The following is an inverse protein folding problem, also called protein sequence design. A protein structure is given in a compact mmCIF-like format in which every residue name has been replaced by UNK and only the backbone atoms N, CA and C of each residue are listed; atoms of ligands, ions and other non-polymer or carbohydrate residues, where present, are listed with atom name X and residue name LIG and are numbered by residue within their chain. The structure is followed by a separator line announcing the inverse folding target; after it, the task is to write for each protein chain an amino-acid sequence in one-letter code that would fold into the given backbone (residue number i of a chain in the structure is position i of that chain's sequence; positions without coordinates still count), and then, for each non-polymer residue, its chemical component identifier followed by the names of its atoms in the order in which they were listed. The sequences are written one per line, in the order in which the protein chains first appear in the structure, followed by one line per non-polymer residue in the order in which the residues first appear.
data_IF_261152217772
#
_entry.id   IF_261152217772
#
_cell.length_a   1.000
_cell.length_b   1.000
_cell.length_c   1.000
_cell.angle_alpha   90.00
_cell.angle_beta   90.00
_cell.angle_gamma   90.00
#
_symmetry.space_group_name_H-M   'P 1'
#
loop_
_entity.id
_entity.type
_entity.pdbx_description
1 polymer ?
#
# COMPACT_ATOMS: atom_id res chain seq x y z
N UNK A 1 -10.33 12.07 -29.80
CA UNK A 1 -10.71 11.95 -28.76
C UNK A 1 -8.91 12.20 -27.95
N UNK A 2 -9.17 12.92 -27.16
CA UNK A 2 -7.68 13.48 -26.21
C UNK A 2 -7.76 12.79 -25.29
N UNK A 3 -6.92 11.64 -25.01
CA UNK A 3 -6.90 10.74 -24.30
C UNK A 3 -6.76 11.81 -22.80
N UNK A 4 -7.37 12.14 -21.56
CA UNK A 4 -7.27 12.44 -20.86
C UNK A 4 -6.02 12.01 -19.86
N UNK A 5 -5.27 12.90 -19.37
CA UNK A 5 -3.85 12.08 -18.64
C UNK A 5 -4.53 11.26 -17.69
N UNK A 6 -3.70 10.57 -16.96
CA UNK A 6 -4.28 9.88 -15.58
C UNK A 6 -3.92 11.05 -14.70
N UNK A 7 -5.01 10.73 -13.33
CA UNK A 7 -5.19 11.72 -12.44
C UNK A 7 -3.85 11.47 -11.31
N UNK A 8 -2.83 11.95 -11.28
CA UNK A 8 -2.08 11.59 -9.72
C UNK A 8 -2.48 11.77 -8.41
N UNK A 9 -3.10 10.49 -7.94
CA UNK A 9 -3.56 10.46 -6.29
C UNK A 9 -2.44 10.62 -5.19
N UNK A 10 -2.28 11.09 -4.30
CA UNK A 10 -1.96 10.92 -3.38
C UNK A 10 -2.39 11.00 -2.04
N UNK A 11 -2.30 9.94 -0.98
CA UNK A 11 -3.47 9.59 0.30
C UNK A 11 -2.71 9.09 1.78
N UNK A 12 -2.86 9.60 2.78
CA UNK A 12 -2.11 9.61 3.57
C UNK A 12 -1.31 11.19 3.94
N UNK A 13 -0.54 11.22 4.99
CA UNK A 13 -0.15 10.55 5.88
C UNK A 13 -1.57 9.51 7.03
N UNK A 14 -0.72 8.54 7.43
CA UNK A 14 -1.58 7.88 8.29
C UNK A 14 -0.65 6.83 8.67
N UNK A 15 -1.11 6.47 10.15
CA UNK A 15 -0.39 5.45 11.11
C UNK A 15 -0.94 4.15 10.78
N UNK A 16 -0.28 3.28 10.56
CA UNK A 16 -0.49 1.99 10.57
C UNK A 16 0.39 1.20 11.56
N UNK A 17 -0.17 -0.10 12.16
CA UNK A 17 0.66 -0.74 12.52
C UNK A 17 1.04 -2.11 12.11
N UNK A 18 1.96 -2.19 11.68
CA UNK A 18 2.76 -3.44 11.02
C UNK A 18 2.33 -4.98 11.45
N UNK A 19 1.61 -6.05 10.72
CA UNK A 19 1.94 -6.99 10.85
C UNK A 19 2.42 -8.27 10.24
N UNK A 20 3.42 -9.02 10.89
CA UNK A 20 3.60 -10.29 10.56
C UNK A 20 2.73 -10.97 9.56
N UNK A 21 3.07 -11.23 8.65
CA UNK A 21 2.14 -12.33 7.39
C UNK A 21 2.15 -13.82 8.41
N UNK A 22 1.73 -14.90 8.82
CA UNK A 22 1.85 -16.22 9.34
C UNK A 22 2.25 -16.96 8.17
N UNK A 23 3.83 -17.30 7.68
CA UNK A 23 3.92 -18.40 6.70
C UNK A 23 4.76 -18.10 6.23
N UNK A 24 5.21 -19.45 5.28
CA UNK A 24 7.05 -19.25 5.18
C UNK A 24 7.43 -18.04 4.11
N UNK A 25 7.76 -17.32 4.82
CA UNK A 25 8.48 -16.08 3.82
C UNK A 25 8.68 -14.65 4.62
N UNK A 26 7.85 -14.76 6.03
CA UNK A 26 7.83 -14.18 6.86
C UNK A 26 7.48 -12.51 6.25
N UNK A 27 6.88 -12.66 5.39
CA UNK A 27 5.96 -11.02 5.11
C UNK A 27 5.73 -9.86 5.78
N UNK A 28 5.67 -8.54 5.53
CA UNK A 28 5.11 -8.04 6.98
C UNK A 28 4.39 -7.28 6.26
N UNK A 29 3.17 -6.56 6.40
CA UNK A 29 2.38 -5.49 6.06
C UNK A 29 1.49 -4.38 6.32
N UNK A 30 1.82 -3.20 6.15
CA UNK A 30 0.84 -2.34 6.51
C UNK A 30 -0.51 -2.18 6.02
N UNK A 31 -1.73 -2.69 7.09
CA UNK A 31 -3.06 -2.75 6.65
C UNK A 31 -3.41 -0.80 6.08
N UNK A 32 -4.35 -0.99 5.35
CA UNK A 32 -4.64 0.57 4.78
C UNK A 32 -6.07 0.62 5.32
N UNK A 33 -6.29 1.63 5.93
CA UNK A 33 -7.88 2.24 6.59
C UNK A 33 -8.50 1.69 5.16
N UNK A 34 -9.87 1.52 5.12
CA UNK A 34 -10.86 1.25 3.88
C UNK A 34 -10.97 2.61 3.11
N UNK A 35 -11.39 3.44 4.06
CA UNK A 35 -11.74 4.68 3.36
C UNK A 35 -10.28 5.85 2.47
N UNK A 36 -9.06 5.38 2.58
CA UNK A 36 -7.92 5.53 1.98
C UNK A 36 -7.23 4.54 1.05
N UNK A 37 -8.45 3.09 1.07
CA UNK A 37 -7.96 1.83 0.03
C UNK A 37 -7.70 2.43 -1.55
N UNK A 38 -6.45 2.38 -2.17
CA UNK A 38 -7.25 2.97 -3.99
C UNK A 38 -8.03 1.52 -4.37
N UNK A 39 -9.03 2.45 -5.44
CA UNK A 39 -9.20 1.00 -6.30
C UNK A 39 -8.34 0.35 -6.81
N UNK A 40 -9.02 -0.78 -7.40
CA UNK A 40 -7.95 -2.08 -8.05
C UNK A 40 -7.93 -2.03 -9.58
N UNK A 41 -7.43 -1.33 -9.79
CA UNK A 41 -6.72 -0.97 -11.29
C UNK A 41 -6.05 -2.20 -12.28
N UNK A 42 -5.80 -3.45 -11.44
CA UNK A 42 -4.60 -4.57 -12.58
C UNK A 42 -5.43 -5.44 -11.60
N UNK A 43 -5.10 -6.76 -12.38
CA UNK A 43 -6.17 -7.79 -12.27
C UNK A 43 -5.35 -8.25 -10.38
N UNK A 44 -6.01 -9.01 -9.97
CA UNK A 44 -6.21 -9.73 -8.71
C UNK A 44 -6.33 -8.70 -7.39
N UNK A 45 -6.37 -7.58 -8.08
CA UNK A 45 -6.93 -6.80 -6.80
C UNK A 45 -5.86 -5.90 -6.59
N UNK A 46 -5.20 -5.68 -7.49
CA UNK A 46 -4.10 -5.20 -7.09
C UNK A 46 -3.83 -3.72 -7.87
N UNK A 47 -3.31 -2.47 -6.80
CA UNK A 47 -2.93 -1.46 -7.72
C UNK A 47 -1.49 -0.94 -7.76
N UNK A 48 -0.56 -0.31 -8.33
CA UNK A 48 0.83 -0.18 -8.52
C UNK A 48 0.79 1.24 -7.89
N UNK A 49 1.66 1.61 -7.10
CA UNK A 49 1.28 2.68 -6.03
C UNK A 49 3.15 3.71 -6.02
N UNK A 50 3.33 4.37 -5.83
CA UNK A 50 4.91 4.95 -5.23
C UNK A 50 4.45 5.12 -3.68
N UNK A 51 4.91 3.98 -2.77
CA UNK A 51 4.56 4.12 -1.49
C UNK A 51 5.67 5.35 -0.62
N UNK A 52 5.55 5.49 0.11
CA UNK A 52 6.56 6.53 1.78
C UNK A 52 6.12 5.62 2.65
N UNK A 53 6.98 5.03 3.37
CA UNK A 53 7.03 4.51 4.67
C UNK A 53 8.23 5.44 5.81
N UNK A 54 7.57 5.96 6.75
CA UNK A 54 8.81 6.52 7.38
C UNK A 54 9.53 7.54 6.87
N UNK A 55 9.77 8.26 5.73
CA UNK A 55 10.11 8.68 4.60
C UNK A 55 10.73 7.96 3.60
N UNK A 56 10.81 6.70 3.79
CA UNK A 56 11.50 5.67 2.99
C UNK A 56 10.55 5.49 1.37
N UNK A 57 10.92 6.18 0.17
CA UNK A 57 10.48 5.92 -1.23
C UNK A 57 10.63 4.69 -1.53
N UNK A 58 9.49 3.73 -2.46
CA UNK A 58 9.82 2.73 -3.17
C UNK A 58 8.64 2.57 -4.28
N UNK A 59 8.41 1.80 -5.60
CA UNK A 59 7.75 1.67 -5.70
C UNK A 59 7.30 0.45 -6.12
N UNK A 60 5.61 -0.02 -5.39
CA UNK A 60 4.93 -1.24 -4.82
C UNK A 60 3.46 -1.72 -5.80
N UNK A 61 3.31 -2.40 -4.76
CA UNK A 61 1.64 -2.75 -4.97
C UNK A 61 0.98 -2.54 -4.14
N UNK A 62 -0.73 -1.80 -4.29
CA UNK A 62 -1.26 -2.08 -2.65
C UNK A 62 -2.09 -3.52 -3.00
N UNK A 63 -2.62 -4.48 -2.10
CA UNK A 63 -2.95 -5.47 -2.44
C UNK A 63 -4.14 -5.59 -1.79
N UNK A 64 -5.76 -6.07 -2.56
CA UNK A 64 -6.78 -5.58 -2.10
C UNK A 64 -7.02 -7.34 -1.33
N UNK A 65 -7.11 -7.47 -0.29
CA UNK A 65 -7.42 -8.44 0.89
C UNK A 65 -9.02 -8.74 1.15
N UNK A 66 -9.48 -9.29 -0.11
CA UNK A 66 -10.94 -9.47 -0.40
C UNK A 66 -11.80 -10.49 0.86
N UNK A 67 -11.16 -11.19 1.65
CA UNK A 67 -11.41 -12.13 2.73
C UNK A 67 -11.71 -11.59 4.09
N UNK A 68 -10.84 -10.27 4.03
CA UNK A 68 -10.78 -9.19 5.21
C UNK A 68 -11.03 -8.31 5.07
N UNK A 69 -11.63 -8.00 3.94
CA UNK A 69 -12.56 -6.44 3.10
C UNK A 69 -11.31 -5.42 3.99
N UNK A 70 -9.80 -5.42 2.99
CA UNK A 70 -8.95 -4.48 3.74
C UNK A 70 -7.29 -4.43 2.33
N UNK A 71 -7.13 -3.65 2.70
CA UNK A 71 -5.86 -3.09 1.51
C UNK A 71 -4.64 -3.37 2.45
N UNK A 72 -3.82 -3.95 1.85
CA UNK A 72 -2.37 -4.21 2.15
C UNK A 72 -1.11 -3.82 1.49
N UNK A 73 -0.35 -3.07 2.12
CA UNK A 73 0.53 -2.83 1.43
C UNK A 73 2.11 -3.71 2.51
N UNK A 74 2.82 -3.95 0.92
CA UNK A 74 3.97 -4.98 1.65
C UNK A 74 4.87 -4.35 1.98
N UNK A 75 5.87 -4.27 3.19
CA UNK A 75 6.54 -3.30 3.84
C UNK A 75 8.35 -4.71 3.69
N UNK A 76 8.82 -3.88 2.80
CA UNK A 76 10.07 -4.90 2.83
C UNK A 76 11.29 -4.87 4.18
N UNK A 77 12.25 -5.50 4.09
CA UNK A 77 12.89 -5.27 5.56
C UNK A 77 14.06 -4.16 5.09
N UNK A 78 14.28 -3.87 4.00
CA UNK A 78 15.20 -2.92 3.94
C UNK A 78 13.90 -1.56 4.01
N UNK A 79 13.33 -1.45 3.84
CA UNK A 79 12.49 0.10 4.05
C UNK A 79 11.75 -0.05 5.32
N UNK A 80 11.41 -1.11 6.25
CA UNK A 80 11.09 -1.05 7.58
C UNK A 80 12.81 -0.81 8.57
N UNK A 81 13.68 -1.44 8.13
CA UNK A 81 14.45 -1.61 9.08
C UNK A 81 14.51 -1.99 9.87
N UNK A 82 14.55 -2.07 11.29
CA UNK A 82 14.39 -2.62 12.39
C UNK A 82 13.41 -2.41 13.12
N UNK A 83 12.20 -2.23 12.34
CA UNK A 83 10.63 -2.37 12.88
C UNK A 83 10.20 -3.58 12.37
N UNK A 84 9.30 -4.44 13.11
CA UNK A 84 8.51 -5.35 12.94
C UNK A 84 7.24 -5.60 12.86
N UNK A 85 6.98 -6.47 13.37
CA UNK A 85 5.29 -6.93 13.98
C UNK A 85 4.68 -5.98 15.32
N UNK A 86 3.80 -5.12 15.38
CA UNK A 86 3.39 -4.66 15.96
C UNK A 86 4.03 -3.06 16.25
N UNK A 87 4.96 -2.86 15.40
CA UNK A 87 5.32 -1.29 15.28
C UNK A 87 4.63 -1.00 14.54
N UNK A 88 4.99 0.69 14.70
CA UNK A 88 3.94 2.03 14.14
C UNK A 88 4.59 2.35 12.66
N UNK A 89 4.13 2.44 12.18
CA UNK A 89 4.99 3.40 10.97
C UNK A 89 4.01 4.58 10.29
N UNK A 90 4.47 5.36 9.78
CA UNK A 90 3.76 6.50 9.07
C UNK A 90 3.63 5.96 7.72
N UNK A 91 2.37 5.87 6.76
CA UNK A 91 2.62 5.32 5.13
C UNK A 91 2.00 6.79 4.66
N UNK A 92 2.25 6.66 3.68
CA UNK A 92 1.77 7.68 2.68
C UNK A 92 1.76 6.96 1.26
N UNK A 93 1.14 7.03 -0.25
CA UNK A 93 1.51 6.87 -0.94
C UNK A 93 0.33 7.47 -2.47
N UNK A 94 1.38 7.13 -3.47
CA UNK A 94 0.67 7.92 -4.29
C UNK A 94 0.14 6.87 -5.50
N UNK A 95 -0.70 7.06 -6.20
CA UNK A 95 -1.11 5.85 -7.83
C UNK A 95 -2.14 6.90 -8.58
N UNK A 96 -1.87 6.47 -9.73
CA UNK A 96 -2.51 7.03 -10.83
C UNK A 96 -4.04 6.23 -10.87
N UNK A 97 -5.24 7.50 -11.24
CA UNK A 97 -6.32 6.75 -11.64
C UNK A 97 -6.09 7.21 -13.25
N UNK A 98 -7.03 5.58 -13.89
CA UNK A 98 -7.91 5.95 -15.07
C UNK A 98 -8.74 6.81 -14.44
N UNK A 99 -9.51 7.43 -15.14
CA UNK A 99 -10.59 7.58 -15.21
C UNK A 99 -11.05 7.14 -16.53
N UNK A 100 -12.46 6.05 -16.62
CA UNK A 100 -13.33 5.73 -17.59
C UNK A 100 -14.25 6.63 -17.90
#
# INVERSE_FOLDING_TARGET
MPTRPPSLQRRGPFVSRLFRYPGKGGWTFAPIPKRLAPPATRPWGRTPVQAVVDGVAWNTSIWRDSKNDRSLLAVPGHVRGAKGHGDRVTVEFAFELDED
#
